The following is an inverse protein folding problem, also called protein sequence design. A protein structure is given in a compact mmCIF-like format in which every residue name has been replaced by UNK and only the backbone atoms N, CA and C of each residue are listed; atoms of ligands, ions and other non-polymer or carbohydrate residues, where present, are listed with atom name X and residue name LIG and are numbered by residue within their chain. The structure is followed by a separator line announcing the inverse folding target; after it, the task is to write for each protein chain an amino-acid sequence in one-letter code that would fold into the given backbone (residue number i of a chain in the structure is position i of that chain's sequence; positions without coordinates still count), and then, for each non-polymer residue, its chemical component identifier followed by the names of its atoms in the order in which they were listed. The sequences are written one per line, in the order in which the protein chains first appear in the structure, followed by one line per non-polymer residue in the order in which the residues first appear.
data_IF_024029488717
#
_entry.id   IF_024029488717
#
_cell.length_a   1.000
_cell.length_b   1.000
_cell.length_c   1.000
_cell.angle_alpha   90.00
_cell.angle_beta   90.00
_cell.angle_gamma   90.00
#
_symmetry.space_group_name_H-M   'P 1'
#
loop_
_entity.id
_entity.type
_entity.pdbx_description
1 polymer ?
#
# COMPACT_ATOMS: atom_id res chain seq x y z
N UNK A 1 6.83 -21.11 -3.85
CA UNK A 1 8.63 -20.87 -4.40
C UNK A 1 8.33 -20.24 -5.63
N UNK A 2 8.13 -20.90 -6.88
CA UNK A 2 8.25 -20.00 -8.35
C UNK A 2 7.63 -18.56 -8.18
N UNK A 3 6.44 -18.35 -7.61
CA UNK A 3 5.43 -17.18 -7.88
C UNK A 3 6.57 -16.24 -6.77
N UNK A 4 7.31 -16.49 -6.26
CA UNK A 4 8.07 -15.29 -5.20
C UNK A 4 8.90 -14.67 -6.10
N UNK A 5 9.92 -15.88 -6.69
CA UNK A 5 11.06 -15.29 -7.30
C UNK A 5 10.57 -14.27 -8.50
N UNK A 6 9.37 -14.46 -8.79
CA UNK A 6 8.85 -13.10 -9.95
C UNK A 6 8.34 -11.83 -9.55
N UNK A 7 7.90 -11.54 -7.99
CA UNK A 7 7.91 -10.89 -7.62
C UNK A 7 9.28 -9.86 -7.07
N UNK A 8 10.22 -11.17 -6.62
CA UNK A 8 11.32 -10.63 -6.37
C UNK A 8 12.33 -9.88 -7.25
N UNK A 9 12.21 -10.43 -8.76
CA UNK A 9 13.23 -9.86 -9.50
C UNK A 9 12.40 -8.59 -10.20
N UNK A 10 10.86 -7.82 -9.71
CA UNK A 10 10.65 -6.79 -10.17
C UNK A 10 11.16 -5.41 -8.73
N UNK A 11 10.96 -6.44 -7.65
CA UNK A 11 11.25 -5.26 -6.65
C UNK A 11 12.96 -4.45 -6.47
N UNK A 12 13.52 -5.06 -6.51
CA UNK A 12 14.95 -5.10 -6.71
C UNK A 12 15.22 -3.72 -7.72
N UNK A 13 14.37 -3.57 -8.58
CA UNK A 13 14.41 -2.53 -9.45
C UNK A 13 13.96 -1.15 -9.17
N UNK A 14 13.12 -1.15 -7.56
CA UNK A 14 12.26 -0.56 -7.24
C UNK A 14 13.17 0.99 -7.14
N UNK A 15 12.95 1.92 -6.70
CA UNK A 15 13.80 3.24 -5.96
C UNK A 15 13.49 3.11 -5.24
N UNK A 16 14.70 3.91 -4.33
CA UNK A 16 14.28 4.01 -2.77
C UNK A 16 13.25 4.28 -2.09
N UNK A 17 12.34 5.15 -2.50
CA UNK A 17 11.13 5.80 -1.75
C UNK A 17 10.32 4.93 -2.60
N UNK A 18 8.94 4.56 -1.89
CA UNK A 18 7.87 3.87 -2.19
C UNK A 18 6.96 4.38 -1.55
N UNK A 19 5.79 4.73 -2.06
CA UNK A 19 4.35 6.22 -1.73
C UNK A 19 3.84 5.09 -1.97
N UNK A 20 2.74 4.75 -1.39
CA UNK A 20 1.24 4.37 -1.31
C UNK A 20 0.46 5.41 -1.00
N UNK A 21 -0.68 4.91 -2.08
CA UNK A 21 -1.87 5.95 -2.00
C UNK A 21 -3.03 5.76 -2.74
N UNK A 22 -3.98 6.04 -2.71
CA UNK A 22 -5.64 5.39 -3.00
C UNK A 22 -6.82 5.35 -2.14
N UNK A 23 -8.04 5.60 -2.79
CA UNK A 23 -9.14 6.11 -2.05
C UNK A 23 -9.41 4.95 -0.72
N UNK A 24 -9.96 5.54 0.61
CA UNK A 24 -10.11 4.88 1.59
C UNK A 24 -11.05 3.72 1.30
N UNK A 25 -10.06 2.88 2.38
CA UNK A 25 -10.99 0.95 1.86
C UNK A 25 -10.27 0.58 1.03
N UNK A 26 -9.80 1.10 0.00
CA UNK A 26 -8.69 0.10 -1.15
C UNK A 26 -7.56 -0.75 -0.48
N UNK A 27 -7.29 -0.46 0.48
CA UNK A 27 -6.36 -1.41 1.32
C UNK A 27 -4.59 -0.79 1.27
N UNK A 28 -4.66 -0.11 1.17
CA UNK A 28 -3.03 0.87 1.08
C UNK A 28 -2.36 0.42 2.10
N UNK A 29 -2.49 0.52 3.50
CA UNK A 29 -1.82 0.33 4.34
C UNK A 29 -1.18 -1.21 4.62
N UNK A 30 -2.28 -2.42 3.84
CA UNK A 30 -2.13 -3.83 3.73
C UNK A 30 -1.47 -3.96 2.67
N UNK A 31 -1.20 -3.23 1.55
CA UNK A 31 0.04 -3.25 0.45
C UNK A 31 1.16 -2.69 0.87
N UNK A 32 1.14 -1.40 2.15
CA UNK A 32 2.44 -1.11 2.61
C UNK A 32 3.29 -2.35 3.16
N UNK A 33 2.41 -3.13 4.36
CA UNK A 33 3.49 -4.31 5.07
C UNK A 33 3.05 -5.54 4.17
N UNK A 34 2.78 -5.24 2.96
CA UNK A 34 2.68 -6.77 2.14
C UNK A 34 4.09 -6.79 1.38
N UNK A 35 4.34 -5.19 0.66
CA UNK A 35 5.84 -4.71 0.33
C UNK A 35 6.59 -4.53 1.29
N UNK A 36 6.14 -4.50 2.70
CA UNK A 36 7.72 -4.03 3.38
C UNK A 36 7.86 -5.54 3.84
N UNK A 37 7.60 -6.60 3.50
CA UNK A 37 7.77 -8.00 3.68
C UNK A 37 8.41 -8.64 2.33
N UNK A 38 8.05 -7.95 0.96
CA UNK A 38 8.39 -8.56 0.25
C UNK A 38 9.78 -8.15 -0.20
N UNK A 39 9.98 -6.09 0.10
CA UNK A 39 11.46 -6.16 0.39
C UNK A 39 12.31 -6.77 1.31
N UNK A 40 11.77 -7.21 2.66
CA UNK A 40 12.86 -7.90 3.69
C UNK A 40 13.28 -9.40 3.14
N UNK A 41 12.01 -10.12 2.38
CA UNK A 41 12.91 -11.00 1.69
C UNK A 41 13.53 -11.53 0.85
N UNK A 42 13.81 -10.24 0.23
CA UNK A 42 15.10 -9.89 -0.78
C UNK A 42 16.19 -9.26 -0.26
N UNK A 43 16.16 -9.31 1.62
CA UNK A 43 17.28 -8.83 1.95
C UNK A 43 17.39 -7.15 2.16
N UNK A 44 16.36 -6.45 2.06
CA UNK A 44 16.47 -4.82 2.14
C UNK A 44 15.98 -4.36 3.24
N UNK A 45 16.60 -3.62 4.22
CA UNK A 45 16.46 -2.93 5.55
C UNK A 45 15.47 -2.31 4.44
N UNK A 46 14.16 -2.24 5.50
CA UNK A 46 12.69 -1.29 5.23
C UNK A 46 12.50 -0.57 6.48
N UNK A 47 12.59 0.81 6.26
CA UNK A 47 12.11 1.96 6.77
C UNK A 47 10.42 1.75 6.38
N UNK A 48 9.45 2.02 7.08
CA UNK A 48 7.62 2.30 7.21
C UNK A 48 7.79 3.63 7.57
N UNK A 49 7.02 4.70 7.25
CA UNK A 49 6.69 5.81 7.65
C UNK A 49 5.09 5.63 7.50
N UNK A 50 4.45 6.25 9.05
CA UNK A 50 3.00 6.22 8.88
C UNK A 50 3.10 7.57 8.23
N UNK A 51 2.13 8.49 6.84
CA UNK A 51 1.66 9.48 6.79
C UNK A 51 0.05 9.55 6.89
N UNK A 52 -0.78 8.47 7.10
CA UNK A 52 -2.29 8.46 7.31
C UNK A 52 -3.11 9.15 8.41
N UNK A 53 -3.04 10.28 8.23
CA UNK A 53 -3.62 11.36 9.36
C UNK A 53 -4.63 11.32 9.62
N UNK A 54 -5.48 10.79 8.36
CA UNK A 54 -7.10 10.62 8.48
C UNK A 54 -7.92 9.31 9.12
N UNK A 55 -6.89 7.94 9.26
CA UNK A 55 -7.25 7.05 9.91
C UNK A 55 -7.34 6.86 11.32
N UNK A 56 -7.56 7.24 12.26
CA UNK A 56 -6.88 7.33 13.80
C UNK A 56 -7.13 5.33 14.20
N UNK A 57 -8.29 4.51 13.38
CA UNK A 57 -8.58 3.34 13.39
C UNK A 57 -7.80 1.90 13.00
N UNK A 58 -7.15 2.48 11.71
CA UNK A 58 -6.58 1.38 11.09
C UNK A 58 -5.51 2.11 10.43
N UNK A 59 -4.09 2.18 11.41
CA UNK A 59 -3.01 2.60 10.87
C UNK A 59 -1.89 1.92 11.61
N UNK A 60 -0.96 1.82 10.75
CA UNK A 60 0.31 0.73 10.86
C UNK A 60 0.44 0.77 12.75
N UNK A 61 0.83 2.02 13.37
CA UNK A 61 0.22 2.71 14.80
C UNK A 61 0.16 1.06 15.48
N UNK A 62 -0.38 0.63 14.75
CA UNK A 62 -1.55 -0.71 15.51
C UNK A 62 -0.29 -2.24 15.48
N UNK A 63 0.02 -2.39 14.44
CA UNK A 63 1.31 -3.52 14.37
C UNK A 63 2.96 -3.05 14.64
N UNK A 64 3.13 -2.05 15.00
CA UNK A 64 4.17 -1.27 15.33
C UNK A 64 5.30 -2.09 15.97
N UNK A 65 4.63 -2.85 17.35
CA UNK A 65 5.71 -3.53 18.04
C UNK A 65 6.15 -4.89 17.47
N UNK A 66 5.11 -5.50 16.70
CA UNK A 66 5.50 -6.83 15.55
C UNK A 66 6.55 -6.24 14.69
N UNK A 67 6.16 -5.30 13.78
CA UNK A 67 6.82 -4.74 12.89
C UNK A 67 8.73 -4.79 13.34
N UNK A 68 8.43 -3.99 14.74
CA UNK A 68 9.63 -3.58 14.97
C UNK A 68 10.27 -4.70 15.76
N UNK A 69 9.40 -5.68 16.18
CA UNK A 69 10.26 -7.03 16.96
C UNK A 69 10.47 -7.78 15.47
N UNK A 70 10.60 -7.65 13.98
CA UNK A 70 10.73 -8.60 13.32
C UNK A 70 11.90 -7.60 12.36
N UNK A 71 12.42 -6.09 12.75
CA UNK A 71 13.29 -5.74 12.44
C UNK A 71 13.12 -4.28 11.85
N UNK A 72 11.95 -3.97 11.16
CA UNK A 72 11.38 -3.07 10.65
C UNK A 72 11.46 -1.82 11.22
N UNK A 73 12.30 -0.77 10.73
CA UNK A 73 12.10 0.69 11.60
C UNK A 73 10.91 1.77 11.09
N UNK A 74 10.28 2.00 12.07
CA UNK A 74 8.66 2.54 11.96
C UNK A 74 9.01 3.83 12.60
N UNK A 75 8.57 5.43 11.52
CA UNK A 75 8.60 6.57 11.80
C UNK A 75 6.74 6.80 11.71
N UNK A 76 6.45 7.05 12.90
CA UNK A 76 4.98 7.15 13.64
C UNK A 76 5.65 8.96 13.89
N UNK A 77 4.41 9.61 14.01
CA UNK A 77 4.03 10.70 14.68
C UNK A 77 4.84 10.59 16.10
N UNK A 78 5.15 11.72 16.97
CA UNK A 78 5.73 11.24 18.11
C UNK A 78 5.10 10.67 19.19
N UNK A 79 5.29 10.58 20.33
CA UNK A 79 4.37 9.83 21.03
C UNK A 79 3.10 10.61 21.77
N UNK A 80 3.32 11.84 22.25
CA UNK A 80 2.48 12.64 22.30
C UNK A 80 1.76 13.08 21.61
N UNK A 81 1.09 12.24 20.26
CA UNK A 81 0.72 12.84 19.30
C UNK A 81 0.18 11.27 18.47
N UNK A 82 0.66 10.24 19.31
CA UNK A 82 0.20 9.00 18.57
C UNK A 82 -0.96 8.37 18.76
N UNK A 83 -1.16 8.87 19.25
CA UNK A 83 -3.31 8.86 19.34
C UNK A 83 -4.02 10.02 19.39
N UNK A 84 -3.81 10.94 18.69
CA UNK A 84 -4.36 12.23 18.39
C UNK A 84 -5.07 12.91 17.60
N UNK A 85 -6.46 13.33 17.36
CA UNK A 85 -6.71 13.47 16.07
C UNK A 85 -5.69 14.52 15.07
N UNK A 86 -4.42 15.15 15.80
CA UNK A 86 -3.79 16.13 14.92
C UNK A 86 -3.04 15.36 14.08
N UNK A 87 -2.96 16.72 12.96
CA UNK A 87 -2.14 16.75 11.56
C UNK A 87 -0.74 16.23 11.72
N UNK A 88 -0.17 15.49 12.54
CA UNK A 88 1.37 15.33 12.62
C UNK A 88 2.37 14.22 12.11
N UNK A 89 3.09 14.91 11.35
CA UNK A 89 3.96 14.28 10.84
C UNK A 89 5.83 14.03 11.08
N UNK A 90 5.88 13.11 10.90
CA UNK A 90 7.26 13.29 12.00
C UNK A 90 8.77 13.20 10.96
N UNK A 91 9.53 14.72 11.69
CA UNK A 91 10.49 14.79 10.73
C UNK A 91 11.63 14.39 10.50
N UNK A 92 11.50 12.85 11.08
CA UNK A 92 12.63 11.75 10.54
C UNK A 92 12.38 11.04 9.56
N UNK A 93 11.49 11.54 8.70
CA UNK A 93 10.90 10.89 7.15
C UNK A 93 12.00 12.02 6.29
N UNK A 94 12.18 13.21 6.69
CA UNK A 94 12.94 13.97 6.02
C UNK A 94 15.07 13.26 5.91
N UNK A 95 14.86 12.97 7.27
CA UNK A 95 16.19 11.93 7.36
C UNK A 95 16.16 10.72 6.36
N UNK A 96 15.27 10.05 6.57
CA UNK A 96 15.20 8.80 5.84
C UNK A 96 15.45 9.25 4.57
N UNK A 97 14.41 9.93 3.70
CA UNK A 97 14.69 10.58 2.51
C UNK A 97 16.12 11.04 2.11
N UNK A 98 16.53 11.64 3.07
CA UNK A 98 18.30 11.58 2.83
C UNK A 98 19.63 10.89 2.66
N UNK A 99 19.34 9.29 3.42
CA UNK A 99 20.36 8.34 3.60
C UNK A 99 19.70 7.50 2.53
N UNK A 100 21.53 7.08 2.21
CA UNK A 100 21.47 6.42 0.71
C UNK A 100 20.92 4.50 0.94
N UNK A 101 21.04 4.26 2.44
CA UNK A 101 20.75 2.98 3.13
C UNK A 101 19.09 2.74 2.82
N UNK A 102 18.71 1.73 2.90
CA UNK A 102 17.70 0.83 2.76
C UNK A 102 16.42 1.84 2.11
N UNK A 103 15.55 0.79 1.90
CA UNK A 103 13.80 1.18 1.25
C UNK A 103 13.37 1.73 2.33
N UNK A 104 12.21 3.04 2.17
CA UNK A 104 11.59 3.70 2.38
C UNK A 104 9.81 3.27 2.02
N UNK A 105 9.25 3.14 2.58
CA UNK A 105 7.40 3.20 2.69
C UNK A 105 6.83 4.33 3.06
N UNK A 106 6.14 4.20 2.04
CA UNK A 106 5.43 5.69 2.91
C UNK A 106 3.94 5.55 2.70
N UNK A 107 3.32 5.10 3.74
CA UNK A 107 1.67 4.61 3.71
C UNK A 107 1.14 6.03 4.11
N UNK A 108 0.37 6.65 3.32
CA UNK A 108 -0.45 7.68 2.55
C UNK A 108 -1.71 7.73 2.60
N UNK A 109 -2.63 8.64 3.59
CA UNK A 109 -3.59 8.59 3.62
C UNK A 109 -4.50 8.80 2.92
N UNK A 110 -5.94 8.58 2.37
CA UNK A 110 -6.48 7.96 1.01
C UNK A 110 -7.23 9.72 0.26
N UNK A 111 -6.87 10.42 1.25
CA UNK A 111 -8.05 11.71 0.63
C UNK A 111 -7.06 13.13 0.42
N UNK A 112 -7.39 14.50 0.22
CA UNK A 112 -6.90 15.18 -0.09
C UNK A 112 -5.58 15.33 1.21
N UNK A 113 -5.81 15.52 2.22
CA UNK A 113 -5.26 16.27 3.48
C UNK A 113 -3.62 14.96 3.54
N UNK A 114 -4.27 13.55 3.05
CA UNK A 114 -2.91 13.06 3.39
C UNK A 114 -1.98 12.87 1.91
N UNK A 115 -2.74 13.46 0.58
CA UNK A 115 -1.88 14.29 -0.36
C UNK A 115 -1.16 15.65 -0.07
N UNK A 116 -1.82 16.04 0.87
CA UNK A 116 -1.07 17.61 1.51
C UNK A 116 0.15 16.82 2.29
N UNK A 117 -0.33 15.87 2.96
CA UNK A 117 1.12 15.82 4.31
C UNK A 117 2.36 15.11 3.18
N UNK A 118 2.36 15.01 2.03
CA UNK A 118 3.13 14.54 0.94
C UNK A 118 4.20 15.52 0.78
N UNK A 119 3.08 16.99 0.20
CA UNK A 119 3.41 17.92 -0.22
C UNK A 119 4.76 18.83 0.45
N UNK A 120 4.91 18.69 1.62
CA UNK A 120 5.62 19.30 2.20
C UNK A 120 7.31 18.70 2.30
N UNK A 121 7.22 17.20 1.66
CA UNK A 121 8.35 16.24 1.62
C UNK A 121 8.32 15.97 0.23
N UNK A 122 7.83 16.49 -0.83
CA UNK A 122 7.85 16.56 -2.24
C UNK A 122 9.43 16.88 -2.95
N UNK A 123 10.23 17.98 -2.73
CA UNK A 123 11.33 17.93 -2.79
C UNK A 123 12.32 17.29 -2.48
N UNK A 124 12.55 16.38 -1.10
CA UNK A 124 13.39 15.40 -0.65
C UNK A 124 12.72 13.91 -1.26
N UNK A 125 11.23 14.13 -1.89
CA UNK A 125 11.02 12.80 -2.16
C UNK A 125 11.45 12.48 -4.03
N UNK A 126 11.48 13.53 -4.08
CA UNK A 126 11.73 13.71 -5.79
C UNK A 126 13.54 13.71 -5.65
N UNK A 127 14.18 14.31 -4.85
CA UNK A 127 15.53 14.27 -5.14
C UNK A 127 15.83 12.76 -4.51
N UNK A 128 15.39 12.14 -3.62
CA UNK A 128 15.73 10.37 -3.57
C UNK A 128 15.39 9.52 -4.22
N UNK A 129 14.57 9.64 -5.45
CA UNK A 129 14.21 8.97 -6.41
C UNK A 129 12.71 8.21 -5.62
N UNK A 130 11.62 7.97 -6.20
CA UNK A 130 10.21 7.26 -6.00
C UNK A 130 9.74 7.01 -7.01
N UNK A 131 8.82 6.28 -6.14
CA UNK A 131 7.47 5.80 -7.21
C UNK A 131 6.35 5.74 -6.10
N UNK A 132 5.43 6.41 -6.74
CA UNK A 132 4.10 6.70 -6.16
C UNK A 132 2.98 5.69 -6.91
N UNK A 133 3.06 5.08 -5.85
CA UNK A 133 1.41 3.92 -6.32
C UNK A 133 -0.12 4.08 -5.94
N UNK A 134 -0.11 4.46 -6.78
CA UNK A 134 -2.10 4.13 -6.60
C UNK A 134 -2.55 2.90 -6.76
N UNK A 135 -3.45 2.89 -5.47
CA UNK A 135 -3.97 1.59 -4.80
C UNK A 135 -5.33 1.73 -4.95
N UNK A 136 -6.13 0.94 -5.94
CA UNK A 136 -7.23 1.01 -6.80
C UNK A 136 -8.45 -0.37 -6.12
N UNK A 137 -9.09 0.00 -6.03
CA UNK A 137 -10.41 -0.87 -5.69
C UNK A 137 -11.23 -0.79 -6.40
N UNK A 138 -11.75 -1.48 -7.30
CA UNK A 138 -12.31 -1.32 -8.53
C UNK A 138 -14.35 -1.46 -8.45
N UNK A 139 -14.56 -1.29 -6.73
CA UNK A 139 -15.83 -1.81 -6.00
C UNK A 139 -16.07 -0.77 -5.38
N UNK A 140 -15.17 0.26 -5.37
CA UNK A 140 -15.20 1.71 -4.32
C UNK A 140 -16.14 2.52 -5.56
N UNK A 141 -17.15 3.73 -5.07
CA UNK A 141 -17.24 4.22 -6.02
C UNK A 141 -16.63 5.27 -6.65
N UNK A 142 -15.56 5.57 -5.91
CA UNK A 142 -14.62 7.07 -6.80
C UNK A 142 -13.90 5.95 -7.67
N UNK A 143 -13.65 4.53 -7.82
CA UNK A 143 -12.58 4.24 -8.71
C UNK A 143 -13.61 3.23 -9.51
N UNK A 144 -14.54 3.33 -9.64
CA UNK A 144 -15.06 2.29 -10.63
C UNK A 144 -15.41 2.21 -11.86
N UNK A 145 -14.76 3.06 -12.02
CA UNK A 145 -14.73 3.68 -13.68
C UNK A 145 -13.26 3.88 -13.61
N UNK A 146 -12.81 4.14 -15.03
CA UNK A 146 -11.60 4.34 -15.76
C UNK A 146 -11.68 6.08 -15.49
N UNK A 147 -12.94 6.86 -15.98
CA UNK A 147 -13.38 8.45 -15.52
C UNK A 147 -12.67 8.42 -13.76
N UNK A 148 -13.31 7.99 -12.46
CA UNK A 148 -12.89 8.22 -11.44
C UNK A 148 -11.66 7.75 -11.32
N UNK A 149 -10.88 6.63 -11.52
CA UNK A 149 -9.30 6.02 -11.86
C UNK A 149 -8.87 7.77 -12.08
N UNK A 150 -9.28 8.64 -12.94
CA UNK A 150 -8.47 9.22 -13.86
C UNK A 150 -8.58 10.92 -12.72
N UNK A 151 -10.14 11.08 -12.31
CA UNK A 151 -9.98 12.19 -11.32
C UNK A 151 -9.54 12.09 -10.21
N UNK A 152 -9.15 11.21 -9.32
CA UNK A 152 -8.54 10.56 -8.48
C UNK A 152 -6.86 10.58 -8.18
N UNK A 153 -6.73 10.49 -9.58
CA UNK A 153 -5.04 10.61 -9.83
C UNK A 153 -4.76 12.47 -10.03
N UNK A 154 -5.12 12.87 -11.02
CA UNK A 154 -5.57 14.24 -11.39
C UNK A 154 -5.40 15.18 -10.01
N UNK A 155 -6.40 15.00 -9.02
CA UNK A 155 -6.74 15.50 -8.27
C UNK A 155 -5.27 15.40 -7.05
N UNK A 156 -5.01 13.94 -6.95
CA UNK A 156 -3.81 13.82 -6.26
C UNK A 156 -2.18 14.16 -6.66
N UNK A 157 -1.69 14.24 -7.79
CA UNK A 157 -0.82 14.92 -8.41
C UNK A 157 -0.90 16.57 -7.95
N UNK A 158 -1.97 16.86 -8.33
CA UNK A 158 -2.22 18.82 -8.54
C UNK A 158 -2.03 18.97 -6.73
N UNK A 159 -2.48 18.34 -6.20
CA UNK A 159 -1.95 18.35 -4.55
C UNK A 159 -0.65 17.98 -4.18
N UNK A 160 -0.26 17.16 -4.32
CA UNK A 160 1.29 16.56 -3.51
C UNK A 160 2.52 16.98 -4.88
N UNK A 161 2.17 17.14 -5.55
CA UNK A 161 2.72 17.93 -6.82
C UNK A 161 3.96 16.79 -7.13
N UNK A 162 3.78 15.28 -6.72
CA UNK A 162 4.69 13.96 -7.44
C UNK A 162 3.35 13.24 -8.68
N UNK A 163 4.21 12.89 -9.13
CA UNK A 163 3.69 12.06 -10.35
C UNK A 163 3.61 10.52 -9.98
N UNK A 164 1.98 10.00 -10.60
CA UNK A 164 1.81 8.20 -10.09
C UNK A 164 2.39 8.02 -11.45
N UNK A 165 3.20 6.74 -10.47
CA UNK A 165 4.09 5.68 -11.68
C UNK A 165 3.50 4.58 -11.45
N UNK A 166 3.10 3.78 -11.51
CA UNK A 166 1.81 2.62 -11.21
C UNK A 166 0.72 2.47 -10.75
N UNK A 167 -0.29 1.76 -10.77
CA UNK A 167 -1.19 1.35 -10.35
C UNK A 167 -0.99 -0.13 -9.70
N UNK A 168 -1.94 -0.47 -8.62
CA UNK A 168 -2.27 -1.91 -8.16
C UNK A 168 -3.61 -1.70 -7.85
N UNK A 169 -3.94 -2.97 -8.36
CA UNK A 169 -5.38 -3.33 -8.11
C UNK A 169 -5.37 -4.35 -7.17
N UNK A 170 -6.34 -3.93 -5.91
CA UNK A 170 -6.82 -4.30 -4.73
C UNK A 170 -8.39 -4.28 -4.80
N UNK A 171 -9.17 -5.15 -5.66
CA UNK A 171 -10.34 -5.43 -5.88
C UNK A 171 -10.43 -6.44 -4.66
N UNK A 172 -11.13 -6.26 -3.92
CA UNK A 172 -12.42 -7.17 -2.82
C UNK A 172 -13.34 -6.57 -2.29
N UNK A 173 -14.30 -7.20 -1.81
CA UNK A 173 -15.59 -7.47 -1.17
C UNK A 173 -15.33 -7.67 0.08
N UNK A 174 -14.27 -8.00 0.24
CA UNK A 174 -13.92 -8.23 1.97
C UNK A 174 -13.82 -10.12 2.08
N UNK A 175 -14.58 -10.41 2.79
CA UNK A 175 -14.87 -11.59 3.33
C UNK A 175 -15.57 -12.21 2.38
N UNK A 176 -16.28 -12.04 1.10
CA UNK A 176 -17.47 -12.11 0.08
C UNK A 176 -16.29 -12.07 -1.17
N UNK A 177 -15.27 -12.02 -1.04
CA UNK A 177 -14.27 -11.67 -2.31
C UNK A 177 -13.96 -13.05 -2.97
N UNK A 178 -14.18 -13.17 -4.30
CA UNK A 178 -14.10 -14.29 -4.71
C UNK A 178 -12.65 -14.09 -5.81
N UNK A 179 -12.50 -15.22 -6.88
CA UNK A 179 -11.32 -15.30 -7.74
C UNK A 179 -11.61 -14.25 -8.73
N UNK A 180 -13.28 -14.46 -9.32
CA UNK A 180 -13.96 -13.51 -10.46
C UNK A 180 -13.70 -12.44 -9.88
N UNK A 181 -14.12 -11.52 -8.68
CA UNK A 181 -14.48 -10.00 -7.85
C UNK A 181 -12.69 -9.75 -8.07
N UNK A 182 -11.89 -10.25 -7.67
CA UNK A 182 -10.80 -10.16 -8.06
C UNK A 182 -10.09 -9.71 -9.86
N UNK A 183 -10.65 -10.68 -10.56
CA UNK A 183 -10.11 -10.44 -11.86
C UNK A 183 -11.05 -9.46 -12.99
N UNK A 184 -12.18 -9.07 -12.78
CA UNK A 184 -13.16 -8.60 -12.71
C UNK A 184 -12.94 -6.58 -12.84
N UNK A 185 -12.03 -6.58 -11.38
CA UNK A 185 -11.69 -5.47 -10.39
C UNK A 185 -10.33 -5.46 -11.25
N UNK A 186 -9.17 -6.60 -11.39
CA UNK A 186 -8.35 -5.74 -12.54
C UNK A 186 -8.33 -5.77 -13.81
N UNK A 187 -9.25 -6.17 -14.54
CA UNK A 187 -9.72 -5.80 -15.91
C UNK A 187 -10.13 -4.17 -16.07
N UNK A 188 -10.70 -3.26 -15.54
CA UNK A 188 -11.01 -2.47 -14.36
C UNK A 188 -10.25 -1.44 -14.57
N UNK A 189 -8.82 -1.81 -13.45
CA UNK A 189 -7.58 -1.53 -13.51
C UNK A 189 -6.67 -1.04 -14.94
N UNK A 190 -6.75 -2.42 -15.16
CA UNK A 190 -6.13 -2.23 -16.85
C UNK A 190 -6.52 -1.57 -17.65
N UNK A 191 -7.59 -1.16 -17.95
CA UNK A 191 -8.43 -0.65 -18.51
C UNK A 191 -7.96 0.75 -18.26
N UNK A 192 -7.60 1.50 -16.82
CA UNK A 192 -7.40 2.51 -16.63
C UNK A 192 -6.06 3.15 -16.70
N UNK A 193 -5.07 1.62 -16.35
CA UNK A 193 -3.80 1.66 -16.66
C UNK A 193 -3.26 2.23 -17.75
N UNK A 194 -3.94 1.68 -19.09
CA UNK A 194 -3.94 1.87 -20.25
C UNK A 194 -4.73 2.90 -21.01
N UNK A 195 -5.24 3.73 -20.33
CA UNK A 195 -5.75 4.84 -20.57
C UNK A 195 -4.67 5.87 -20.12
N UNK A 196 -4.35 5.90 -19.13
CA UNK A 196 -3.39 7.08 -17.88
C UNK A 196 -2.31 6.45 -18.61
N UNK A 197 -1.87 5.75 -19.14
CA UNK A 197 -0.12 5.19 -19.98
C UNK A 197 1.27 4.68 -18.53
N UNK A 198 0.00 4.11 -17.40
CA UNK A 198 0.58 3.64 -16.25
C UNK A 198 0.53 1.91 -16.64
N UNK A 199 1.73 1.41 -15.77
CA UNK A 199 1.56 -0.02 -15.61
C UNK A 199 0.68 -0.22 -14.50
N UNK A 200 0.24 -1.03 -14.26
CA UNK A 200 -0.59 -1.85 -13.63
C UNK A 200 0.44 -3.09 -12.75
N UNK A 201 1.43 -2.97 -11.81
CA UNK A 201 1.86 -3.95 -10.92
C UNK A 201 1.88 -5.12 -10.41
N UNK A 202 0.42 -5.05 -9.76
CA UNK A 202 0.31 -6.44 -9.16
C UNK A 202 -1.47 -6.49 -9.05
N UNK A 203 -1.95 -7.28 -9.01
CA UNK A 203 -3.47 -7.31 -8.16
C UNK A 203 -3.54 -8.40 -7.30
N UNK A 204 -3.99 -7.95 -6.09
CA UNK A 204 -3.87 -8.56 -4.66
C UNK A 204 -4.91 -9.13 -4.77
N UNK A 205 -4.65 -10.73 -4.21
CA UNK A 205 -5.90 -11.61 -4.22
C UNK A 205 -5.49 -12.13 -2.60
N UNK A 206 -6.55 -12.30 -1.92
CA UNK A 206 -6.98 -13.25 -0.65
C UNK A 206 -5.74 -14.12 -0.83
N UNK A 207 -5.23 -15.21 -0.08
CA UNK A 207 -3.83 -16.53 0.02
C UNK A 207 -4.73 -17.48 -0.19
N UNK A 208 -5.95 -17.56 0.69
CA UNK A 208 -7.04 -18.95 0.43
C UNK A 208 -7.53 -18.73 -1.50
N UNK A 209 -7.34 -17.97 -1.74
CA UNK A 209 -7.81 -17.41 -3.58
C UNK A 209 -7.26 -17.86 -4.46
N UNK A 210 -5.71 -17.25 -4.04
CA UNK A 210 -4.75 -17.24 -4.91
C UNK A 210 -4.19 -18.75 -5.98
N UNK A 211 -4.66 -20.10 -5.42
CA UNK A 211 -4.93 -20.94 -6.78
C UNK A 211 -5.92 -20.81 -7.57
N UNK A 212 -6.58 -20.48 -7.85
CA UNK A 212 -8.11 -20.13 -8.10
C UNK A 212 -7.41 -19.29 -9.14
N UNK A 213 -7.54 -18.02 -8.50
CA UNK A 213 -7.32 -16.22 -9.37
C UNK A 213 -6.19 -16.43 -10.17
N UNK A 214 -5.18 -17.79 -10.06
CA UNK A 214 -4.02 -17.20 -11.09
C UNK A 214 -4.71 -18.65 -12.30
N UNK A 215 -5.71 -19.68 -12.08
CA UNK A 215 -6.34 -19.97 -13.22
C UNK A 215 -7.36 -18.81 -13.90
N UNK A 216 -7.55 -18.08 -13.32
CA UNK A 216 -8.52 -17.56 -13.87
C UNK A 216 -7.53 -16.37 -14.47
N UNK A 217 -6.78 -16.05 -14.14
CA UNK A 217 -5.33 -15.13 -14.83
C UNK A 217 -5.54 -15.34 -16.12
N UNK A 218 -4.97 -16.96 -16.37
CA UNK A 218 -4.81 -17.53 -17.04
C UNK A 218 -5.61 -18.02 -18.20
N UNK A 219 -6.86 -17.77 -17.77
CA UNK A 219 -8.72 -18.67 -18.90
C UNK A 219 -8.87 -16.79 -19.38
N UNK A 220 -8.41 -15.46 -18.92
CA UNK A 220 -9.10 -14.54 -19.42
C UNK A 220 -7.57 -13.36 -19.76
N UNK A 221 -6.59 -14.49 -19.77
CA UNK A 221 -5.47 -13.72 -20.65
C UNK A 221 -4.94 -12.72 -19.90
N UNK A 222 -4.87 -12.36 -17.90
CA UNK A 222 -4.30 -11.23 -17.91
C UNK A 222 -2.61 -11.40 -17.22
N UNK A 223 -2.17 -10.97 -17.57
CA UNK A 223 -0.08 -10.81 -17.75
C UNK A 223 -0.36 -10.15 -16.48
N UNK A 224 -0.56 -9.79 -15.63
CA UNK A 224 -0.68 -9.06 -14.63
C UNK A 224 -0.23 -9.72 -13.15
N UNK A 225 0.75 -9.97 -12.61
CA UNK A 225 1.26 -10.92 -11.31
C UNK A 225 0.10 -10.82 -10.19
N UNK A 226 0.05 -11.55 -10.01
CA UNK A 226 -0.88 -12.02 -8.56
C UNK A 226 -0.46 -12.11 -7.25
N UNK A 227 -0.55 -11.20 -6.43
CA UNK A 227 -0.05 -10.95 -5.05
C UNK A 227 -0.98 -11.43 -4.42
N UNK A 228 -0.42 -12.82 -3.02
CA UNK A 228 -1.51 -13.36 -2.16
C UNK A 228 -1.19 -12.12 -1.06
N UNK A 229 -1.91 -11.38 -0.82
CA UNK A 229 -1.94 -9.90 -0.60
C UNK A 229 -2.45 -10.76 0.89
N UNK A 230 -1.97 -10.95 2.38
CA UNK A 230 -2.73 -11.04 3.65
C UNK A 230 -2.98 -9.48 4.23
N UNK A 231 -4.27 -10.04 5.56
CA UNK A 231 -4.06 -9.30 6.16
C UNK A 231 -3.58 -9.22 7.40
N UNK A 232 -3.18 -7.54 8.39
CA UNK A 232 -2.51 -7.54 9.20
C UNK A 232 -3.54 -6.53 9.70
N UNK A 233 -4.49 -5.79 9.69
CA UNK A 233 -4.92 -4.50 9.97
C UNK A 233 -6.28 -5.45 10.35
N UNK A 234 -6.22 -5.70 11.11
CA UNK A 234 -7.62 -7.00 11.88
C UNK A 234 -8.59 -5.92 12.69
N UNK A 235 -9.77 -5.96 12.66
CA UNK A 235 -10.70 -5.37 13.31
C UNK A 235 -10.54 -6.23 14.83
N UNK A 236 -10.90 -5.19 15.83
CA UNK A 236 -10.74 -5.97 17.54
C UNK A 236 -11.69 -7.19 17.48
N UNK A 237 -12.44 -7.56 17.17
CA UNK A 237 -13.37 -9.10 17.09
C UNK A 237 -12.72 -10.38 16.37
N UNK A 238 -11.74 -9.57 15.10
CA UNK A 238 -11.34 -10.93 14.07
C UNK A 238 -10.27 -11.46 14.71
N UNK A 239 -9.89 -12.92 14.81
CA UNK A 239 -9.04 -13.47 15.15
C UNK A 239 -7.79 -12.77 14.92
N UNK A 240 -6.51 -13.21 15.24
CA UNK A 240 -5.75 -12.78 15.04
C UNK A 240 -5.31 -11.09 15.33
N UNK A 241 -6.20 -10.63 15.50
CA UNK A 241 -6.30 -9.28 16.09
C UNK A 241 -5.53 -8.89 17.29
N UNK A 242 -4.10 -8.09 17.03
CA UNK A 242 -3.40 -8.27 18.43
C UNK A 242 -3.63 -7.46 19.41
N UNK A 243 -5.05 -6.50 19.26
CA UNK A 243 -5.92 -6.23 20.53
C UNK A 243 -6.21 -7.11 21.10
N UNK A 244 -6.73 -8.55 20.62
CA UNK A 244 -8.12 -9.20 21.35
C UNK A 244 -7.50 -10.22 22.31
N UNK A 245 -6.73 -10.04 22.38
CA UNK A 245 -5.82 -11.29 23.51
C UNK A 245 -5.12 -10.04 24.54
N UNK A 246 -5.00 -9.89 26.12
CA UNK A 246 -4.27 -9.41 26.81
C UNK A 246 -3.26 -10.78 26.42
N UNK A 247 -1.92 -9.88 26.46
CA UNK A 247 -0.62 -10.58 26.15
C UNK A 247 -0.95 -11.38 27.55
N UNK A 248 -0.82 -12.48 27.48
CA UNK A 248 -0.86 -13.80 28.58
C UNK A 248 0.41 -13.81 29.86
N UNK A 249 1.03 -12.87 30.24
CA UNK A 249 1.88 -13.30 31.12
C UNK A 249 0.88 -13.47 32.30
N UNK A 250 1.28 -15.50 31.97
CA UNK A 250 1.10 -16.25 33.25
C UNK A 250 2.76 -17.09 33.08
#
# INVERSE_FOLDING_TARGET
MASFQTFASTLEKWPKAVAVTGALGSGKTEWVLNLALGFEAIGDQVTIADLDIINPYFCIRQVTDALGARGFNIIMPPENARWSDMTVVSPKISSALATDEGRLLLDIGGDAEGALALKQFEPDIRRAGYLLILVINAFRPQTSSVRGVRTMLERMESICGLSVGALISNSHLMDETTAEHCADGLETVLEAGSELGLPVLYAGVPPKLFPEAASVWKSRNLSVPCWPLSRYMMLPWEEGAMWSRPSTGE
#
